data_IF_461299197275
#
_entry.id   IF_461299197275
#
_cell.length_a   1.000
_cell.length_b   1.000
_cell.length_c   1.000
_cell.angle_alpha   90.00
_cell.angle_beta   90.00
_cell.angle_gamma   90.00
#
_symmetry.space_group_name_H-M   'P 1'
#
loop_
_entity.id
_entity.type
_entity.pdbx_description
1 polymer ?
#
# COMPACT_ATOMS: atom_id res chain seq x y z
N UNK A 1 11.12 21.64 -16.97
CA UNK A 1 11.13 20.30 -17.45
C UNK A 1 9.63 20.59 -16.01
N UNK A 2 8.31 19.45 -16.78
CA UNK A 2 7.34 19.71 -15.51
C UNK A 2 8.07 17.71 -15.01
N UNK A 3 6.77 17.91 -13.68
CA UNK A 3 6.49 16.11 -13.42
C UNK A 3 4.96 15.53 -14.34
N UNK A 4 5.63 14.21 -14.89
CA UNK A 4 4.86 13.77 -15.63
C UNK A 4 4.43 12.14 -14.98
N UNK A 5 2.88 11.72 -14.91
CA UNK A 5 2.57 10.49 -14.90
C UNK A 5 2.20 9.77 -15.70
N UNK A 6 2.13 8.67 -15.80
CA UNK A 6 1.09 7.65 -16.76
C UNK A 6 0.38 7.05 -15.64
N UNK A 7 -1.27 7.00 -16.69
CA UNK A 7 -2.05 6.52 -15.57
C UNK A 7 -2.83 5.41 -16.53
N UNK A 8 -3.04 4.20 -16.57
CA UNK A 8 -3.15 2.99 -16.98
C UNK A 8 -5.07 3.37 -17.63
N UNK A 9 -5.53 4.26 -17.45
CA UNK A 9 -6.58 5.07 -18.46
C UNK A 9 -6.48 6.09 -19.08
N UNK A 10 -5.02 6.47 -19.54
CA UNK A 10 -4.64 7.35 -20.45
C UNK A 10 -4.33 6.99 -21.45
N UNK A 11 -5.30 7.49 -22.66
CA UNK A 11 -5.09 6.99 -24.10
C UNK A 11 -3.32 7.84 -24.86
N UNK A 12 -3.22 8.52 -24.48
CA UNK A 12 -2.23 9.22 -24.58
C UNK A 12 -0.55 9.53 -23.92
N UNK A 13 -0.87 8.78 -23.20
CA UNK A 13 0.93 8.10 -22.43
C UNK A 13 1.35 8.77 -21.18
N UNK A 14 2.18 9.59 -20.99
CA UNK A 14 2.73 9.97 -20.12
C UNK A 14 1.84 11.65 -19.96
N UNK A 15 0.83 11.98 -18.88
CA UNK A 15 0.35 13.33 -19.10
C UNK A 15 1.28 14.47 -17.68
N UNK A 16 0.96 15.53 -18.01
CA UNK A 16 1.52 16.25 -16.74
C UNK A 16 0.46 16.29 -15.68
N UNK A 17 1.70 16.39 -14.08
CA UNK A 17 0.78 16.53 -12.83
C UNK A 17 -0.05 18.03 -13.00
N UNK A 18 -1.56 18.03 -12.91
CA UNK A 18 -2.20 19.38 -12.86
C UNK A 18 -2.11 20.17 -12.05
N UNK A 19 -1.26 20.15 -10.91
CA UNK A 19 -0.54 21.14 -9.86
C UNK A 19 0.93 21.18 -9.74
N UNK A 20 1.61 22.25 -9.24
CA UNK A 20 2.59 22.52 -8.77
C UNK A 20 3.07 21.55 -7.59
N UNK A 21 4.37 20.48 -7.59
CA UNK A 21 4.98 19.59 -6.84
C UNK A 21 6.28 19.68 -6.82
N UNK A 22 7.10 19.63 -5.35
CA UNK A 22 8.29 19.44 -5.81
C UNK A 22 8.69 17.86 -5.37
N UNK A 23 8.92 17.76 -6.33
CA UNK A 23 9.45 16.15 -6.31
C UNK A 23 10.83 16.46 -7.01
N UNK A 24 12.20 15.57 -6.92
CA UNK A 24 13.62 16.09 -7.00
C UNK A 24 13.54 15.32 -8.70
N UNK A 25 14.39 16.36 -9.44
CA UNK A 25 14.74 15.23 -10.70
C UNK A 25 15.02 13.79 -10.74
N UNK A 26 14.79 13.11 -11.61
CA UNK A 26 15.40 11.60 -11.69
C UNK A 26 14.96 11.06 -10.59
N UNK A 27 13.59 10.89 -10.55
CA UNK A 27 12.54 10.31 -9.71
C UNK A 27 11.87 9.64 -10.74
N UNK A 28 11.37 8.08 -9.79
CA UNK A 28 10.92 7.26 -10.42
C UNK A 28 10.09 6.40 -9.13
N UNK A 29 8.70 7.19 -8.92
CA UNK A 29 8.12 6.54 -7.98
C UNK A 29 5.97 5.63 -8.72
N UNK A 30 5.88 5.11 -8.33
CA UNK A 30 4.47 4.48 -8.26
C UNK A 30 3.77 5.33 -7.14
N UNK A 31 2.67 6.23 -7.36
CA UNK A 31 2.08 7.12 -6.57
C UNK A 31 0.56 7.30 -6.97
N UNK A 32 -0.19 7.78 -6.24
CA UNK A 32 -1.66 8.33 -5.73
C UNK A 32 -1.45 9.59 -6.40
N UNK A 33 -2.14 10.25 -7.10
CA UNK A 33 -2.19 11.70 -7.47
C UNK A 33 -4.08 11.80 -6.27
N UNK A 34 -3.63 12.40 -5.49
CA UNK A 34 -5.17 12.86 -4.39
C UNK A 34 -5.14 14.32 -3.50
N UNK A 35 -6.21 14.30 -3.19
CA UNK A 35 -6.51 15.27 -2.31
C UNK A 35 -5.81 14.77 -0.75
N UNK A 36 -5.41 15.54 0.39
CA UNK A 36 -5.42 15.87 1.99
C UNK A 36 -5.73 16.97 2.41
N UNK A 37 -6.16 16.48 3.49
CA UNK A 37 -7.11 17.21 4.47
C UNK A 37 -6.31 17.23 5.85
N UNK A 38 -6.28 18.32 6.57
CA UNK A 38 -5.68 18.72 7.91
C UNK A 38 -6.25 18.28 8.85
N UNK A 39 -7.52 17.87 9.10
CA UNK A 39 -8.24 18.04 10.04
C UNK A 39 -9.49 17.33 9.47
N UNK A 40 -10.37 16.44 10.57
CA UNK A 40 -11.55 15.93 10.64
C UNK A 40 -12.67 17.17 11.95
N UNK A 41 -13.17 18.25 11.32
CA UNK A 41 -13.88 18.67 12.62
C UNK A 41 -14.63 18.17 13.64
N UNK A 42 -15.11 18.37 14.12
CA UNK A 42 -16.20 17.79 15.52
C UNK A 42 -17.89 17.36 14.73
N UNK A 43 -17.71 17.98 13.45
CA UNK A 43 -18.84 17.07 13.00
C UNK A 43 -18.87 16.19 11.32
N UNK A 44 -17.65 15.54 11.87
CA UNK A 44 -16.78 14.85 10.70
C UNK A 44 -17.04 15.10 9.49
N UNK A 45 -16.36 16.44 9.32
CA UNK A 45 -16.06 17.09 8.07
C UNK A 45 -14.57 17.44 7.72
N UNK A 46 -14.13 16.67 6.83
CA UNK A 46 -12.67 17.33 6.34
C UNK A 46 -12.66 19.10 6.14
N UNK A 47 -11.65 19.24 6.56
CA UNK A 47 -11.24 20.62 6.32
C UNK A 47 -9.61 20.84 5.65
N UNK A 48 -9.29 21.93 5.37
CA UNK A 48 -8.03 21.92 4.82
C UNK A 48 -7.44 21.16 3.42
N UNK A 49 -8.52 21.41 2.57
CA UNK A 49 -8.26 20.75 1.52
C UNK A 49 -6.85 21.33 0.24
N UNK A 50 -5.92 20.37 0.58
CA UNK A 50 -5.14 20.82 -0.93
C UNK A 50 -4.60 19.23 -1.69
N UNK A 51 -3.95 19.74 -3.48
CA UNK A 51 -3.06 18.50 -3.69
C UNK A 51 -1.89 18.04 -3.21
N UNK A 52 -1.96 16.73 -3.45
CA UNK A 52 -1.28 16.19 -2.54
C UNK A 52 -0.52 14.59 -3.80
N UNK A 53 0.92 14.55 -3.84
CA UNK A 53 0.90 12.98 -4.15
C UNK A 53 1.43 11.93 -3.33
N UNK A 54 0.33 10.79 -2.90
CA UNK A 54 0.96 10.09 -2.04
C UNK A 54 1.50 8.36 -2.71
N UNK A 55 2.69 8.25 -2.41
CA UNK A 55 3.93 7.33 -2.90
C UNK A 55 3.64 6.30 -2.54
N UNK A 56 3.19 5.19 -3.20
CA UNK A 56 2.93 3.92 -2.80
C UNK A 56 4.29 2.72 -3.45
N UNK A 57 5.34 3.16 -4.24
CA UNK A 57 5.99 2.49 -4.02
C UNK A 57 7.03 3.42 -5.39
N UNK A 58 8.43 3.33 -4.94
CA UNK A 58 9.76 3.80 -5.44
C UNK A 58 11.03 2.90 -6.49
N UNK A 59 11.55 3.62 -7.63
CA UNK A 59 12.44 2.82 -7.98
C UNK A 59 13.41 3.70 -8.11
N UNK A 60 13.58 5.02 -8.40
CA UNK A 60 14.49 5.96 -8.26
C UNK A 60 13.95 6.81 -7.84
N UNK A 61 15.15 7.67 -6.73
CA UNK A 61 14.78 8.58 -5.78
C UNK A 61 16.04 9.71 -5.72
N UNK A 62 16.15 10.46 -6.78
CA UNK A 62 17.12 11.60 -7.14
C UNK A 62 18.35 11.16 -7.83
N UNK A 63 18.27 10.62 -8.64
CA UNK A 63 19.39 9.35 -9.05
C UNK A 63 20.08 7.86 -8.48
N UNK A 64 19.37 8.12 -7.27
CA UNK A 64 19.76 6.80 -6.45
C UNK A 64 18.74 5.51 -6.73
N UNK A 65 19.40 4.80 -7.50
CA UNK A 65 18.45 3.31 -7.70
C UNK A 65 18.81 2.62 -6.43
N UNK A 66 16.58 2.40 -6.24
CA UNK A 66 16.60 1.70 -5.15
C UNK A 66 15.24 0.15 -5.44
N UNK A 67 15.24 0.76 -6.85
CA UNK A 67 14.34 -0.70 -7.61
C UNK A 67 14.67 -1.92 -7.14
N UNK A 68 15.94 -2.62 -6.80
CA UNK A 68 16.41 -3.70 -6.37
C UNK A 68 15.84 -3.73 -4.64
N UNK A 69 15.88 -2.92 -3.83
CA UNK A 69 15.68 -3.09 -2.15
C UNK A 69 14.33 -4.23 -2.28
N UNK A 70 14.46 -4.74 -0.81
CA UNK A 70 13.08 -4.67 -0.28
C UNK A 70 11.81 -3.38 -0.01
N UNK A 71 10.58 -4.03 -0.31
CA UNK A 71 9.32 -3.22 -0.24
C UNK A 71 9.67 -2.40 0.98
N UNK A 72 9.97 -2.39 2.28
CA UNK A 72 9.71 -1.71 3.32
C UNK A 72 11.33 -0.59 3.39
N UNK A 73 12.16 -1.06 2.93
CA UNK A 73 13.67 -0.11 2.27
C UNK A 73 12.87 0.84 1.14
N UNK A 74 12.72 0.44 0.34
CA UNK A 74 11.87 1.16 -0.84
C UNK A 74 11.14 2.41 -0.45
N UNK A 75 10.23 1.93 0.54
CA UNK A 75 9.38 3.23 1.39
C UNK A 75 9.48 3.97 2.26
N UNK A 76 11.08 3.14 2.83
CA UNK A 76 11.89 3.78 4.21
C UNK A 76 12.64 4.80 3.59
N UNK A 77 13.05 4.64 2.52
CA UNK A 77 13.96 5.34 1.53
C UNK A 77 12.60 6.64 0.73
N UNK A 78 12.18 6.13 -0.09
CA UNK A 78 10.81 7.49 -0.38
C UNK A 78 10.77 8.17 1.06
N UNK A 79 10.22 7.89 2.38
CA UNK A 79 9.78 8.27 3.52
C UNK A 79 11.33 9.51 3.78
N UNK A 80 12.10 8.82 4.02
CA UNK A 80 13.16 9.73 3.94
C UNK A 80 13.34 11.26 3.09
N UNK A 81 13.41 10.61 1.59
CA UNK A 81 12.91 11.62 0.66
C UNK A 81 12.24 12.55 0.72
N UNK A 82 10.90 12.12 1.08
CA UNK A 82 9.92 13.13 2.09
C UNK A 82 9.88 13.96 2.88
N UNK A 83 10.47 13.61 4.17
CA UNK A 83 11.28 14.77 4.58
C UNK A 83 12.08 15.45 4.25
N UNK A 84 12.98 15.38 3.70
CA UNK A 84 13.91 16.21 2.83
C UNK A 84 13.35 17.20 1.81
N UNK A 85 12.10 17.06 1.06
CA UNK A 85 11.38 17.86 0.15
C UNK A 85 10.42 18.46 1.52
N UNK A 86 10.00 18.66 2.73
CA UNK A 86 9.21 19.03 3.72
C UNK A 86 10.24 20.29 3.97
N UNK A 87 11.59 19.70 4.55
CA UNK A 87 12.49 20.73 5.10
C UNK A 87 12.83 21.97 4.03
N UNK A 88 13.16 21.56 3.08
CA UNK A 88 13.71 22.67 1.47
C UNK A 88 13.47 23.37 1.20
N UNK A 89 11.76 22.64 1.17
CA UNK A 89 10.67 23.63 0.10
C UNK A 89 9.16 24.07 1.36
N UNK A 90 9.57 24.13 2.34
CA UNK A 90 8.53 25.02 3.32
C UNK A 90 8.48 26.18 2.95
N UNK A 91 8.34 27.17 1.75
CA UNK A 91 7.93 28.33 1.71
C UNK A 91 6.18 28.28 2.01
N UNK A 92 6.02 29.27 3.01
CA UNK A 92 4.59 29.83 3.10
C UNK A 92 4.13 30.50 2.22
N UNK A 93 4.52 30.81 1.16
CA UNK A 93 3.08 31.51 0.19
C UNK A 93 3.63 30.74 -0.85
N UNK A 94 3.64 29.42 -0.98
CA UNK A 94 3.39 28.56 -2.45
C UNK A 94 2.49 27.64 -2.07
N UNK A 95 1.32 27.44 -2.98
CA UNK A 95 0.30 26.05 -2.85
C UNK A 95 0.66 25.05 -3.62
N UNK A 96 1.90 24.69 -3.25
CA UNK A 96 2.88 23.11 -3.59
C UNK A 96 1.95 22.29 -2.92
N UNK A 97 1.74 21.15 -3.71
CA UNK A 97 0.98 20.03 -3.71
C UNK A 97 2.30 19.05 -2.65
N UNK A 98 1.47 18.76 -1.49
CA UNK A 98 2.63 18.01 -0.34
C UNK A 98 2.61 16.45 -1.14
N UNK A 99 3.95 15.80 -0.73
CA UNK A 99 4.56 14.53 -0.94
C UNK A 99 4.38 13.60 0.40
N UNK A 100 3.72 12.63 0.07
CA UNK A 100 3.82 11.70 1.60
C UNK A 100 3.41 9.99 1.23
N UNK A 101 4.64 9.49 2.08
CA UNK A 101 4.75 8.19 1.77
C UNK A 101 3.46 7.89 2.25
N UNK A 102 3.01 6.50 1.63
CA UNK A 102 1.51 5.95 2.04
C UNK A 102 2.15 4.96 3.33
N UNK A 103 0.86 5.17 4.39
CA UNK A 103 1.09 3.88 5.20
C UNK A 103 1.15 2.52 5.00
N UNK A 104 2.40 1.68 5.61
CA UNK A 104 2.66 0.24 4.93
C UNK A 104 1.42 -0.54 6.53
N UNK A 105 1.29 -1.54 6.14
CA UNK A 105 1.11 -2.40 7.57
C UNK A 105 1.04 -3.68 7.20
N UNK A 106 1.43 -4.64 7.87
CA UNK A 106 1.51 -5.88 7.64
C UNK A 106 0.06 -6.37 8.07
N UNK A 107 -0.31 -7.65 7.30
CA UNK A 107 -1.81 -8.17 7.61
C UNK A 107 -2.39 -8.49 8.92
N UNK A 108 -1.34 -8.83 9.81
CA UNK A 108 -1.54 -9.03 11.41
C UNK A 108 -1.59 -7.95 12.40
N UNK A 109 -0.94 -6.71 11.48
CA UNK A 109 -0.44 -5.29 12.33
C UNK A 109 -2.37 -4.67 12.23
N UNK A 110 -3.20 -4.99 10.69
CA UNK A 110 -4.24 -4.57 10.61
C UNK A 110 -5.26 -4.16 11.69
N UNK A 111 -5.08 -4.89 12.84
CA UNK A 111 -6.32 -4.57 13.93
C UNK A 111 -5.55 -3.89 14.72
N UNK A 112 -4.56 -2.95 15.28
CA UNK A 112 -3.84 -2.22 15.85
C UNK A 112 -4.15 -1.16 15.03
N UNK A 113 -4.08 -0.79 13.79
CA UNK A 113 -4.48 0.09 12.89
C UNK A 113 -5.69 0.35 12.55
N UNK A 114 -6.10 -0.29 12.95
CA UNK A 114 -8.09 0.07 12.69
C UNK A 114 -8.44 1.54 13.07
N UNK A 115 -7.77 1.96 14.59
CA UNK A 115 -8.40 3.77 15.42
C UNK A 115 -7.92 4.63 14.50
N UNK A 116 -7.26 4.57 12.97
CA UNK A 116 -6.69 5.53 12.32
C UNK A 116 -8.00 5.61 10.94
N UNK A 117 -8.57 4.66 11.00
CA UNK A 117 -10.13 4.83 10.06
C UNK A 117 -11.56 5.41 11.09
N UNK A 118 -12.09 6.39 10.11
CA UNK A 118 -12.77 6.51 10.27
C UNK A 118 -13.80 6.75 9.02
N UNK A 119 -14.95 6.55 9.21
CA UNK A 119 -16.27 6.88 8.65
C UNK A 119 -17.26 7.78 8.73
N UNK A 120 -16.92 9.11 7.32
CA UNK A 120 -17.42 10.63 7.40
C UNK A 120 -18.54 9.77 6.50
N UNK A 121 -19.63 11.21 6.61
CA UNK A 121 -20.74 11.30 5.14
C UNK A 121 -20.15 12.80 4.87
N UNK A 122 -19.84 12.45 3.41
CA UNK A 122 -19.20 13.44 2.44
C UNK A 122 -20.25 13.84 1.31
N UNK A 123 -20.81 14.82 1.11
CA UNK A 123 -21.63 15.13 -0.13
C UNK A 123 -22.67 13.93 -0.44
N UNK A 124 -23.31 13.33 0.91
CA UNK A 124 -24.34 12.49 0.77
C UNK A 124 -23.96 10.80 1.03
N UNK A 125 -22.99 10.96 0.66
CA UNK A 125 -22.25 9.03 0.96
C UNK A 125 -21.30 9.01 1.86
N UNK A 126 -21.86 7.87 2.57
CA UNK A 126 -20.20 7.49 3.58
C UNK A 126 -19.08 7.31 3.09
N UNK A 127 -18.42 7.66 3.74
CA UNK A 127 -16.36 7.54 2.80
C UNK A 127 -15.83 7.19 3.65
N UNK A 128 -14.94 6.65 3.68
CA UNK A 128 -13.73 6.14 4.41
C UNK A 128 -12.75 6.78 4.64
N UNK A 129 -12.21 7.24 5.33
CA UNK A 129 -10.75 8.19 5.62
C UNK A 129 -9.40 7.39 6.34
N UNK A 130 -8.76 7.66 6.07
CA UNK A 130 -7.65 7.28 6.98
C UNK A 130 -7.11 8.55 7.47
N UNK A 131 -6.42 8.66 8.91
CA UNK A 131 -5.03 9.39 9.42
C UNK A 131 -3.99 8.81 9.10
N UNK A 132 -2.93 9.41 9.18
CA UNK A 132 -1.87 9.34 8.30
C UNK A 132 -1.02 10.41 8.97
N UNK A 133 0.54 10.43 9.12
CA UNK A 133 1.62 11.33 9.18
C UNK A 133 1.77 11.17 10.90
N UNK A 134 2.31 12.21 11.22
CA UNK A 134 2.43 12.53 12.55
C UNK A 134 1.62 13.34 13.61
N UNK A 135 1.91 12.40 15.31
CA UNK A 135 0.38 12.50 15.78
C UNK A 135 0.44 13.98 16.45
N UNK A 136 1.54 14.58 16.08
CA UNK A 136 0.70 16.33 16.03
C UNK A 136 0.26 17.04 15.14
N UNK A 137 0.34 16.28 13.97
CA UNK A 137 -0.22 17.14 12.54
C UNK A 137 -0.92 15.63 11.90
N UNK A 138 -1.80 15.66 12.20
CA UNK A 138 -2.15 14.02 11.34
C UNK A 138 -2.93 15.27 10.16
N UNK A 139 -2.70 13.84 9.25
CA UNK A 139 -3.32 14.27 7.63
C UNK A 139 -4.26 13.09 7.39
N UNK A 140 -5.33 13.59 6.68
CA UNK A 140 -6.48 12.14 6.26
C UNK A 140 -6.31 12.42 4.97
N UNK A 141 -6.85 11.40 4.30
CA UNK A 141 -7.10 11.21 3.23
C UNK A 141 -8.02 10.39 2.91
N UNK A 142 -8.88 10.68 1.73
CA UNK A 142 -9.95 9.57 1.47
C UNK A 142 -9.15 7.77 0.97
N UNK A 143 -9.76 7.52 1.72
CA UNK A 143 -9.78 5.79 1.78
C UNK A 143 -11.21 4.81 0.43
N UNK A 144 -10.21 4.29 -0.22
CA UNK A 144 -11.37 3.65 -1.43
C UNK A 144 -10.91 2.26 -1.30
N UNK A 145 -10.59 1.76 -0.76
CA UNK A 145 -9.67 0.35 -1.11
C UNK A 145 -8.17 0.84 -0.38
N UNK A 146 -7.47 -0.94 -0.53
CA UNK A 146 -6.15 -1.42 0.04
C UNK A 146 -5.43 -2.02 -1.03
N UNK A 147 -4.22 -1.59 -1.34
CA UNK A 147 -3.27 -2.15 -2.42
C UNK A 147 -2.25 -3.25 -1.07
N UNK A 148 -2.82 -4.24 -1.75
CA UNK A 148 -2.28 -5.43 -1.32
C UNK A 148 -0.97 -5.90 -1.93
N UNK A 149 0.23 -6.33 -1.37
CA UNK A 149 1.94 -6.60 -2.34
C UNK A 149 2.45 -7.55 -1.22
N UNK A 150 2.86 -8.69 -2.30
CA UNK A 150 3.61 -9.62 -2.23
C UNK A 150 5.23 -9.01 -1.93
N UNK A 151 5.54 -9.25 -0.18
CA UNK A 151 7.19 -9.24 -0.32
C UNK A 151 8.19 -10.29 -0.92
N UNK A 152 7.47 -11.52 -1.22
CA UNK A 152 8.48 -12.18 -2.15
C UNK A 152 8.09 -12.49 -3.70
N UNK A 153 8.76 -12.99 -4.11
CA UNK A 153 8.15 -13.61 -5.45
C UNK A 153 7.87 -14.77 -5.98
N UNK A 154 7.26 -15.36 -6.62
CA UNK A 154 6.63 -16.74 -6.95
C UNK A 154 8.07 -18.09 -7.19
N UNK A 155 8.03 -19.12 -6.58
CA UNK A 155 7.13 -19.59 -5.86
C UNK A 155 7.77 -19.31 -4.59
N UNK A 156 8.28 -18.41 -3.55
CA UNK A 156 8.59 -18.55 -2.60
C UNK A 156 7.75 -18.30 -1.60
N UNK A 157 7.56 -18.67 -0.36
CA UNK A 157 7.12 -18.91 0.75
C UNK A 157 7.65 -18.07 1.67
N UNK A 158 7.55 -17.13 2.66
CA UNK A 158 7.58 -16.84 4.08
C UNK A 158 6.95 -17.70 4.95
N UNK A 159 7.77 -17.85 6.13
CA UNK A 159 7.51 -18.88 7.08
C UNK A 159 8.29 -17.84 8.31
N UNK A 160 7.77 -18.53 9.69
CA UNK A 160 8.62 -17.95 11.05
C UNK A 160 8.77 -18.78 11.55
N UNK A 161 10.04 -18.93 12.04
CA UNK A 161 10.99 -20.17 12.65
C UNK A 161 10.99 -19.95 14.10
N UNK A 162 9.98 -20.88 14.30
CA UNK A 162 10.10 -21.03 15.80
C UNK A 162 11.26 -21.07 16.52
N UNK A 163 12.30 -21.46 16.51
CA UNK A 163 13.40 -22.21 17.11
C UNK A 163 14.40 -20.94 17.19
N UNK A 164 14.26 -19.93 15.58
CA UNK A 164 15.41 -18.87 16.10
C UNK A 164 14.52 -17.19 16.01
N UNK A 165 13.29 -17.76 15.85
CA UNK A 165 12.19 -16.56 16.67
C UNK A 165 12.34 -15.61 15.50
N UNK A 166 12.35 -15.90 14.06
CA UNK A 166 12.76 -15.01 12.89
C UNK A 166 12.08 -15.56 11.60
N UNK A 167 11.83 -14.86 10.88
CA UNK A 167 11.13 -14.96 9.63
C UNK A 167 12.32 -15.87 8.39
N UNK A 168 11.55 -16.92 7.72
CA UNK A 168 12.68 -17.59 6.86
C UNK A 168 11.72 -17.63 5.40
N UNK A 169 12.03 -17.52 4.26
CA UNK A 169 11.62 -18.12 3.00
C UNK A 169 12.14 -18.97 2.50
N UNK A 170 11.15 -19.98 1.67
CA UNK A 170 11.93 -21.66 1.21
C UNK A 170 11.04 -21.28 0.18
N UNK A 171 11.98 -21.86 -1.26
CA UNK A 171 11.17 -22.23 -1.96
C UNK A 171 10.71 -23.63 -2.25
N UNK A 172 9.72 -24.61 -2.84
CA UNK A 172 9.44 -25.81 -2.88
C UNK A 172 9.68 -26.45 -4.16
N UNK A 173 9.91 -25.57 -4.77
CA UNK A 173 10.39 -26.47 -6.02
C UNK A 173 11.88 -26.21 -6.37
N UNK A 174 12.73 -25.93 -5.29
CA UNK A 174 14.29 -26.40 -5.27
C UNK A 174 14.40 -27.20 -3.92
N UNK A 175 15.28 -28.10 -4.07
CA UNK A 175 15.71 -28.85 -2.76
C UNK A 175 16.26 -28.09 -2.06
N UNK A 176 15.79 -27.62 -0.81
CA UNK A 176 16.74 -27.29 0.35
C UNK A 176 17.11 -25.80 0.43
N UNK A 177 16.93 -24.96 0.01
CA UNK A 177 17.30 -23.27 0.18
C UNK A 177 16.21 -23.00 1.23
N UNK A 178 16.17 -23.08 1.85
CA UNK A 178 15.19 -22.22 3.18
C UNK A 178 16.39 -20.95 3.55
N UNK A 179 16.03 -19.66 3.33
CA UNK A 179 16.94 -18.23 3.71
C UNK A 179 16.37 -17.84 4.79
N UNK A 180 16.86 -17.42 5.69
CA UNK A 180 16.42 -16.07 7.11
C UNK A 180 15.96 -14.77 5.98
N UNK A 181 15.38 -14.20 7.08
CA UNK A 181 15.24 -12.52 6.60
C UNK A 181 16.41 -11.61 5.77
N UNK A 182 17.63 -12.09 6.63
CA UNK A 182 18.75 -11.34 6.47
C UNK A 182 18.94 -11.64 4.92
N UNK A 183 18.72 -12.91 4.87
CA UNK A 183 19.35 -12.98 3.15
C UNK A 183 18.31 -13.29 2.28
N UNK A 184 17.55 -12.31 2.51
CA UNK A 184 16.13 -12.72 1.33
C UNK A 184 16.84 -11.85 -0.09
N UNK A 185 17.17 -10.53 0.45
CA UNK A 185 18.21 -10.05 -0.68
C UNK A 185 18.83 -10.86 -1.76
N UNK A 186 20.01 -11.48 -0.69
CA UNK A 186 21.30 -12.32 -1.60
C UNK A 186 20.33 -13.37 -2.29
N UNK A 187 19.22 -14.26 -1.73
CA UNK A 187 18.70 -14.79 -2.22
C UNK A 187 17.57 -14.61 -3.21
N UNK A 188 17.73 -13.44 -3.39
CA UNK A 188 16.73 -12.88 -5.26
C UNK A 188 15.17 -13.11 -5.13
N UNK A 189 15.01 -13.40 -3.62
CA UNK A 189 13.37 -13.67 -3.43
C UNK A 189 12.30 -12.71 -2.75
N UNK A 190 13.05 -11.95 -2.63
CA UNK A 190 11.93 -10.41 -2.68
C UNK A 190 11.34 -9.83 -3.79
N UNK A 191 10.42 -9.09 -3.87
CA UNK A 191 9.54 -8.18 -4.80
C UNK A 191 10.54 -7.20 -5.35
N UNK A 192 11.01 -6.67 -6.05
CA UNK A 192 11.53 -5.32 -6.92
C UNK A 192 10.63 -4.83 -7.33
N UNK A 193 11.08 -3.65 -7.24
CA UNK A 193 10.08 -2.43 -7.63
C UNK A 193 9.22 -2.79 -9.39
N UNK A 194 10.01 -3.00 -10.50
CA UNK A 194 9.19 -3.63 -11.38
C UNK A 194 8.93 -4.48 -11.72
N UNK A 195 9.64 -5.56 -11.28
CA UNK A 195 8.16 -7.04 -10.95
C UNK A 195 6.69 -6.58 -10.50
N UNK A 196 6.97 -5.55 -9.65
CA UNK A 196 5.30 -5.48 -9.02
C UNK A 196 4.53 -4.46 -9.68
N UNK A 197 4.96 -3.47 -10.28
CA UNK A 197 4.50 -2.79 -10.89
C UNK A 197 4.04 -3.19 -13.08
N UNK A 198 4.95 -3.84 -13.55
CA UNK A 198 5.01 -4.18 -14.74
C UNK A 198 4.32 -5.73 -14.70
N UNK A 199 3.36 -6.21 -14.00
CA UNK A 199 2.92 -7.40 -13.34
C UNK A 199 1.75 -7.51 -14.37
N UNK A 200 1.73 -8.34 -15.17
CA UNK A 200 0.63 -8.44 -15.70
C UNK A 200 -0.87 -8.96 -16.16
N UNK A 201 -1.83 -8.39 -15.67
CA UNK A 201 -3.09 -8.84 -15.82
C UNK A 201 -2.91 -10.25 -16.65
N UNK A 202 -2.96 -11.36 -16.39
CA UNK A 202 -3.14 -12.94 -16.92
C UNK A 202 -4.64 -12.96 -17.39
N UNK A 203 -4.75 -13.06 -18.67
CA UNK A 203 -6.19 -13.26 -19.43
C UNK A 203 -6.68 -14.47 -18.22
N UNK A 204 -7.70 -14.77 -17.95
CA UNK A 204 -8.43 -15.35 -16.96
C UNK A 204 -8.34 -17.21 -17.57
N UNK A 205 -7.64 -17.67 -18.99
CA UNK A 205 -8.29 -18.26 -19.20
C UNK A 205 -6.87 -19.41 -18.80
N UNK A 206 -5.54 -18.97 -18.27
CA UNK A 206 -4.74 -20.25 -17.74
C UNK A 206 -4.76 -20.81 -16.84
N UNK A 207 -4.67 -21.72 -16.49
CA UNK A 207 -5.08 -22.61 -15.47
C UNK A 207 -3.83 -22.89 -14.75
N UNK A 208 -2.50 -22.61 -15.21
CA UNK A 208 -1.77 -22.65 -14.70
C UNK A 208 -1.00 -21.95 -13.76
N UNK A 209 -1.62 -22.33 -12.27
CA UNK A 209 -1.18 -21.13 -11.13
C UNK A 209 0.33 -20.84 -11.16
N UNK A 210 1.16 -21.70 -11.26
CA UNK A 210 2.37 -21.36 -10.95
C UNK A 210 3.44 -20.73 -11.80
N UNK A 211 2.47 -19.81 -12.76
CA UNK A 211 2.68 -18.60 -13.75
C UNK A 211 2.50 -17.19 -13.61
N UNK A 212 1.32 -17.21 -11.77
CA UNK A 212 0.61 -15.86 -12.04
C UNK A 212 1.93 -14.96 -11.26
N UNK A 213 2.41 -14.20 -11.96
CA UNK A 213 3.23 -13.52 -11.77
C UNK A 213 2.22 -11.93 -11.58
N UNK A 214 1.53 -11.75 -11.04
CA UNK A 214 0.85 -10.98 -10.11
C UNK A 214 1.09 -10.96 -9.00
N UNK A 215 1.73 -9.68 -8.23
CA UNK A 215 2.30 -9.66 -7.27
C UNK A 215 1.09 -8.61 -6.30
N UNK A 216 0.33 -8.04 -6.68
CA UNK A 216 -0.16 -7.12 -6.24
C UNK A 216 -2.22 -6.71 -6.47
N UNK A 217 -2.52 -7.05 -5.19
CA UNK A 217 -4.00 -6.72 -5.48
C UNK A 217 -4.72 -5.39 -4.87
N UNK A 218 -5.95 -5.02 -5.52
CA UNK A 218 -6.52 -3.63 -5.37
C UNK A 218 -8.30 -4.60 -4.42
N UNK A 219 -7.83 -4.22 -3.42
CA UNK A 219 -9.19 -4.51 -2.55
C UNK A 219 -10.04 -3.07 -2.48
N UNK A 220 -11.11 -3.21 -3.63
CA UNK A 220 -11.65 -1.81 -3.66
C UNK A 220 -13.13 -1.74 -3.14
N UNK A 221 -13.62 -1.06 -2.19
CA UNK A 221 -14.53 -1.27 -1.41
C UNK A 221 -15.47 0.02 -1.63
N UNK A 222 -15.62 0.65 -3.34
CA UNK A 222 -16.14 1.75 -3.47
C UNK A 222 -17.20 1.52 -4.37
N UNK A 223 -16.97 0.24 -5.02
CA UNK A 223 -18.06 -0.05 -6.32
C UNK A 223 -19.52 -0.82 -6.04
N UNK A 224 -19.57 -0.40 -4.18
CA UNK A 224 -21.38 -0.70 -3.47
C UNK A 224 -21.84 -0.17 -3.30
N UNK A 225 -21.70 1.61 -3.77
CA UNK A 225 -22.49 3.00 -3.31
C UNK A 225 -24.06 3.21 -3.88
N UNK A 226 -24.53 1.63 -4.44
CA UNK A 226 -25.76 2.07 -5.23
C UNK A 226 -26.29 1.56 -3.91
N UNK A 227 -27.25 2.56 -3.77
CA UNK A 227 -28.34 2.13 -3.07
C UNK A 227 -29.40 0.54 -2.96
N UNK A 228 -29.18 0.22 -1.86
CA UNK A 228 -29.58 -1.31 -1.75
C UNK A 228 -28.64 -2.32 -1.59
N UNK A 229 -26.93 -1.71 -1.69
CA UNK A 229 -25.62 -2.64 -1.54
C UNK A 229 -25.73 -2.77 0.18
N UNK A 230 -25.53 -3.37 1.08
CA UNK A 230 -25.25 -3.41 2.61
C UNK A 230 -23.64 -3.66 2.60
N UNK A 231 -22.56 -3.61 1.41
CA UNK A 231 -21.40 -3.85 1.53
C UNK A 231 -20.50 -2.59 1.17
N UNK A 232 -20.28 -1.97 1.91
CA UNK A 232 -19.62 -0.51 2.08
C UNK A 232 -18.85 0.04 2.97
N UNK A 233 -18.29 1.70 2.75
CA UNK A 233 -16.94 1.72 3.81
C UNK A 233 -17.48 1.38 5.18
N UNK A 234 -18.77 1.79 5.42
CA UNK A 234 -18.77 1.27 7.30
C UNK A 234 -18.76 -0.56 7.80
N UNK A 235 -19.33 -1.25 6.46
CA UNK A 235 -19.48 -2.73 6.64
C UNK A 235 -18.00 -3.12 6.57
N UNK A 236 -17.16 -2.82 5.92
CA UNK A 236 -15.65 -3.19 5.61
C UNK A 236 -14.88 -2.64 6.99
N UNK A 237 -14.95 -1.94 7.48
CA UNK A 237 -14.00 -1.13 8.39
C UNK A 237 -15.02 -1.98 9.99
N UNK A 238 -16.18 -2.05 10.04
CA UNK A 238 -16.73 -2.19 11.38
C UNK A 238 -17.09 -3.24 11.68
N UNK A 239 -17.68 -3.90 10.91
CA UNK A 239 -18.14 -5.44 10.92
C UNK A 239 -17.39 -6.56 11.24
N UNK A 240 -17.14 -7.61 11.98
CA UNK A 240 -16.43 -8.80 12.20
C UNK A 240 -15.82 -9.72 10.41
N UNK A 241 -17.57 -9.80 10.27
CA UNK A 241 -17.86 -10.42 8.94
C UNK A 241 -18.82 -9.69 7.93
N UNK A 242 -18.67 -10.30 6.52
CA UNK A 242 -20.19 -9.58 5.47
C UNK A 242 -20.06 -10.88 4.80
N UNK A 243 -21.98 -11.06 4.48
CA UNK A 243 -21.76 -12.27 3.69
C UNK A 243 -21.36 -12.04 1.93
N UNK A 244 -21.41 -10.38 1.23
CA UNK A 244 -21.03 -10.27 0.41
C UNK A 244 -19.10 -9.92 -0.09
N UNK A 245 -18.76 -9.69 1.10
CA UNK A 245 -16.84 -9.82 0.99
C UNK A 245 -16.16 -9.40 2.20
N UNK A 246 -14.89 -9.18 1.79
CA UNK A 246 -14.17 -9.02 3.38
C UNK A 246 -14.38 -7.54 4.38
N UNK A 247 -13.98 -8.18 5.62
CA UNK A 247 -13.99 -7.02 6.13
C UNK A 247 -12.39 -6.56 6.37
N UNK A 248 -12.32 -5.15 7.58
CA UNK A 248 -10.83 -5.79 8.29
C UNK A 248 -10.54 -6.48 8.78
N UNK A 249 -11.55 -6.99 9.97
CA UNK A 249 -11.51 -7.91 10.53
C UNK A 249 -11.53 -9.52 10.27
N UNK A 250 -12.43 -9.46 8.99
CA UNK A 250 -12.12 -10.88 8.42
C UNK A 250 -10.96 -11.30 7.81
N UNK A 251 -9.87 -10.24 7.12
CA UNK A 251 -8.96 -10.49 6.81
C UNK A 251 -7.99 -10.77 7.85
N UNK A 252 -8.04 -9.84 8.81
CA UNK A 252 -6.99 -9.71 10.28
C UNK A 252 -6.80 -11.38 10.47
N UNK A 253 -8.51 -11.85 10.39
CA UNK A 253 -8.73 -13.45 11.62
C UNK A 253 -8.29 -14.36 10.52
N UNK A 254 -8.08 -14.10 8.97
CA UNK A 254 -7.32 -15.20 7.83
C UNK A 254 -6.34 -15.09 8.59
N UNK A 255 -5.40 -13.69 8.35
CA UNK A 255 -4.12 -13.81 8.76
C UNK A 255 -3.20 -14.05 9.64
N UNK A 256 -4.06 -14.35 10.79
CA UNK A 256 -3.54 -14.85 12.13
C UNK A 256 -3.95 -16.58 12.05
N UNK A 257 -5.33 -16.83 11.29
CA UNK A 257 -5.42 -18.38 11.40
C UNK A 257 -3.93 -18.89 10.80
N UNK A 258 -3.82 -18.16 9.56
CA UNK A 258 -3.39 -18.76 8.43
C UNK A 258 -1.25 -18.65 9.51
N UNK A 259 -0.82 -17.93 10.03
CA UNK A 259 0.01 -17.90 11.29
C UNK A 259 -0.10 -18.94 12.22
N UNK A 260 -1.22 -19.33 13.05
CA UNK A 260 -1.19 -20.40 13.93
C UNK A 260 -1.36 -22.08 13.25
N UNK A 261 -2.02 -21.91 11.96
CA UNK A 261 -1.73 -23.03 11.33
C UNK A 261 -0.30 -23.49 10.84
N UNK A 262 0.47 -22.49 10.78
CA UNK A 262 1.46 -22.67 10.63
C UNK A 262 2.84 -23.16 11.22
N UNK A 263 2.26 -22.57 12.19
CA UNK A 263 2.76 -22.72 13.99
C UNK A 263 2.46 -24.11 14.43
N UNK A 264 1.50 -24.56 14.04
CA UNK A 264 0.81 -25.87 15.26
C UNK A 264 1.18 -26.88 14.18
N UNK A 265 1.14 -27.42 12.68
CA UNK A 265 1.37 -28.34 12.00
C UNK A 265 2.76 -29.14 11.80
N UNK A 266 3.78 -28.25 12.77
CA UNK A 266 4.99 -28.89 12.85
C UNK A 266 5.45 -29.36 14.46
N UNK A 267 4.35 -29.78 14.96
CA UNK A 267 4.63 -30.04 16.42
C UNK A 267 3.93 -31.53 16.64
N UNK A 268 4.01 -32.60 15.88
CA UNK A 268 3.59 -33.74 15.91
C UNK A 268 5.15 -34.36 15.26
#
# INVERSE_FOLDING_TARGET
MGTYFYSPYSQQGFERVPFDVSIPKDTVLLVQITKVYKRLDDKGKLEGERAAIRILDAALLNGDDVSALPFDERMTAAEKMCKAIKFVYETPDRKIAQVFPAKVFMLDELHSEMHRFHVILAKGEEVAVIEEGDEVLPSFFYCRGMRITSLLINPWIMCWSRSHGKLYAFNPTSQGSSVFSEQFEKAQCCLNFWKAVIAKKHPLNNSDASKNDCYQWFWEWTHNFIVGEDYGPRAVLEAEEHSKGLTLRSVHAIAQQQKDSVSHKHSL
#
